data_IF_662172029598
#
_entry.id   IF_662172029598
#
_cell.length_a   1.000
_cell.length_b   1.000
_cell.length_c   1.000
_cell.angle_alpha   90.00
_cell.angle_beta   90.00
_cell.angle_gamma   90.00
#
_symmetry.space_group_name_H-M   'P 1'
#
loop_
_entity.id
_entity.type
_entity.pdbx_description
1 polymer ?
#
# COMPACT_ATOMS: atom_id res chain seq x y z
N UNK A 1 2.06 -3.61 14.62
CA UNK A 1 0.81 -3.50 14.04
C UNK A 1 0.70 -3.70 12.33
N UNK A 2 -0.17 -4.92 11.93
CA UNK A 2 0.30 -5.36 10.79
C UNK A 2 -0.25 -4.24 9.95
N UNK A 3 0.33 -4.30 8.75
CA UNK A 3 0.15 -3.24 7.47
C UNK A 3 -1.15 -3.82 6.96
N UNK A 4 -1.82 -2.95 6.75
CA UNK A 4 -3.57 -3.20 5.62
C UNK A 4 -3.06 -4.18 4.50
N UNK A 5 -4.28 -4.87 4.00
CA UNK A 5 -4.23 -6.00 3.05
C UNK A 5 -3.55 -4.72 2.36
N UNK A 6 -2.72 -5.77 0.79
CA UNK A 6 -2.70 -4.67 -0.52
C UNK A 6 -3.93 -5.12 -1.56
N UNK A 7 -4.37 -6.32 -1.27
CA UNK A 7 -6.50 -5.51 -1.82
C UNK A 7 -7.22 -4.12 -1.45
N UNK A 8 -6.67 -3.88 -0.37
CA UNK A 8 -7.41 -2.99 0.24
C UNK A 8 -6.68 -1.13 0.15
N UNK A 9 -5.37 -1.26 -0.12
CA UNK A 9 -4.73 -0.77 -0.81
C UNK A 9 -4.67 -0.53 -2.55
N UNK A 10 -4.94 -1.33 -3.44
CA UNK A 10 -5.37 -1.16 -4.41
C UNK A 10 -7.10 -0.45 -4.75
N UNK A 11 -8.09 -1.16 -4.06
CA UNK A 11 -9.24 -0.70 -3.74
C UNK A 11 -9.65 1.17 -3.78
N UNK A 12 -8.28 1.62 -2.74
CA UNK A 12 -8.19 2.90 -2.48
C UNK A 12 -7.60 3.32 -3.52
N UNK A 13 -6.59 2.68 -4.24
CA UNK A 13 -6.12 3.27 -5.18
C UNK A 13 -6.72 3.60 -7.02
N UNK A 14 -7.80 2.52 -6.93
CA UNK A 14 -8.53 2.66 -7.72
C UNK A 14 -9.83 3.90 -7.93
N UNK A 15 -10.27 3.68 -6.38
CA UNK A 15 -11.02 4.80 -6.16
C UNK A 15 -10.36 6.31 -6.55
N UNK A 16 -9.22 6.53 -6.29
CA UNK A 16 -8.61 7.86 -6.69
C UNK A 16 -8.52 8.15 -7.73
N UNK A 17 -8.26 7.20 -8.65
CA UNK A 17 -7.96 6.71 -10.19
C UNK A 17 -9.50 7.36 -11.03
N UNK A 18 -10.49 7.10 -10.02
CA UNK A 18 -11.81 7.44 -10.88
C UNK A 18 -12.37 8.58 -10.38
N UNK A 19 -11.04 9.66 -9.22
CA UNK A 19 -11.62 11.00 -8.62
C UNK A 19 -12.77 10.70 -7.11
N UNK A 20 -13.17 9.63 -6.69
CA UNK A 20 -13.37 9.60 -6.20
C UNK A 20 -12.70 10.29 -4.41
N UNK A 21 -13.63 10.69 -3.71
CA UNK A 21 -12.50 11.70 -2.51
C UNK A 21 -12.35 10.93 -1.28
N UNK A 22 -10.97 11.36 -1.04
CA UNK A 22 -10.86 10.62 0.60
C UNK A 22 -11.18 10.10 1.66
N UNK A 23 -12.39 10.95 1.91
CA UNK A 23 -13.60 10.51 2.81
C UNK A 23 -14.80 9.75 2.42
N UNK A 24 -14.64 10.08 0.98
CA UNK A 24 -16.13 8.68 0.30
C UNK A 24 -14.90 7.19 0.41
N UNK A 25 -13.72 7.24 0.35
CA UNK A 25 -13.12 5.55 -0.23
C UNK A 25 -13.33 5.17 1.29
N UNK A 26 -12.79 6.08 2.12
CA UNK A 26 -12.35 5.35 3.47
C UNK A 26 -14.17 4.97 4.46
N UNK A 27 -15.18 5.60 4.07
CA UNK A 27 -16.53 5.13 4.79
C UNK A 27 -16.83 3.76 3.60
N UNK A 28 -16.51 3.74 2.34
CA UNK A 28 -17.23 2.54 1.54
C UNK A 28 -15.91 1.32 2.29
N UNK A 29 -14.76 1.77 2.60
CA UNK A 29 -13.51 0.54 2.57
C UNK A 29 -13.69 0.56 4.59
N UNK A 30 -14.17 0.70 4.99
CA UNK A 30 -14.48 0.91 6.29
C UNK A 30 -12.54 1.14 7.09
N UNK A 31 -11.73 2.28 6.45
CA UNK A 31 -10.16 2.65 6.80
C UNK A 31 -10.71 3.76 7.15
N UNK A 32 -9.74 3.93 8.09
CA UNK A 32 -9.32 5.65 8.66
C UNK A 32 -8.81 6.49 7.25
N UNK A 33 -9.35 7.51 6.86
CA UNK A 33 -9.34 8.81 5.92
C UNK A 33 -7.84 8.96 6.37
N UNK A 34 -7.08 9.06 7.37
CA UNK A 34 -5.49 9.28 7.42
C UNK A 34 -5.11 8.17 6.68
N UNK A 35 -5.39 6.92 6.69
CA UNK A 35 -4.90 5.90 5.92
C UNK A 35 -4.95 6.35 4.31
N UNK A 36 -5.99 6.33 3.83
CA UNK A 36 -6.09 7.01 2.78
C UNK A 36 -5.06 7.85 2.06
N UNK A 37 -4.68 8.49 2.71
CA UNK A 37 -3.57 10.12 2.39
C UNK A 37 -2.83 9.16 2.72
N UNK A 38 -2.11 8.59 3.28
CA UNK A 38 -0.89 8.12 3.22
C UNK A 38 -0.81 6.98 2.06
N UNK A 39 -1.53 6.32 1.66
CA UNK A 39 -2.02 5.34 0.35
C UNK A 39 -1.63 6.25 -0.70
N UNK A 40 -2.19 7.49 -0.91
CA UNK A 40 -1.73 8.36 -1.79
C UNK A 40 -0.66 9.13 -1.47
N UNK A 41 -0.56 9.42 -1.11
CA UNK A 41 0.91 10.27 -1.02
C UNK A 41 1.96 9.51 -1.22
N UNK A 42 2.16 7.95 -0.56
CA UNK A 42 3.26 6.86 -0.99
C UNK A 42 2.93 6.38 -2.56
N UNK A 43 1.94 6.96 -3.26
CA UNK A 43 1.75 6.46 -4.72
C UNK A 43 2.11 7.53 -5.18
N UNK A 44 1.84 8.91 -5.01
CA UNK A 44 2.63 10.24 -5.52
C UNK A 44 4.31 10.09 -5.44
N UNK A 45 4.57 9.51 -4.19
CA UNK A 45 6.22 9.83 -3.96
C UNK A 45 6.94 8.99 -4.78
N UNK A 46 6.09 7.41 -5.52
CA UNK A 46 7.08 6.03 -5.52
C UNK A 46 6.48 5.60 -7.16
N UNK A 47 5.43 6.03 -7.31
CA UNK A 47 4.69 6.04 -8.59
C UNK A 47 4.31 4.55 -8.48
N UNK A 48 4.85 3.52 -7.85
CA UNK A 48 4.21 2.10 -7.53
C UNK A 48 3.22 1.95 -6.91
N UNK A 49 2.13 1.56 -7.93
CA UNK A 49 0.94 1.13 -7.43
C UNK A 49 0.57 -0.42 -6.65
N UNK A 50 1.60 -1.27 -6.14
CA UNK A 50 1.93 -1.87 -5.69
C UNK A 50 3.07 -1.32 -4.19
N UNK A 51 1.95 -2.26 -3.14
CA UNK A 51 3.08 -2.67 -2.09
C UNK A 51 4.33 -2.97 -2.59
N UNK A 52 5.22 -2.35 -2.12
CA UNK A 52 6.90 -3.02 -2.14
C UNK A 52 6.54 -4.42 -1.08
N UNK A 53 7.24 -5.44 -1.86
CA UNK A 53 7.22 -6.70 -1.05
C UNK A 53 7.55 -6.57 0.37
N UNK A 54 6.44 -6.83 1.86
CA UNK A 54 7.06 -7.38 2.94
C UNK A 54 7.08 -8.30 2.99
N UNK A 55 8.53 -8.81 3.22
CA UNK A 55 9.00 -9.95 3.08
C UNK A 55 9.83 -10.49 2.14
N UNK A 56 10.93 -11.12 2.70
CA UNK A 56 12.00 -11.56 1.42
C UNK A 56 13.39 -11.79 2.11
N UNK A 57 13.90 -12.65 3.03
CA UNK A 57 14.93 -13.30 3.49
C UNK A 57 15.91 -12.59 2.38
N UNK A 58 17.28 -11.40 3.23
CA UNK A 58 18.45 -10.97 2.30
C UNK A 58 18.92 -12.23 2.36
N UNK A 59 19.54 -12.59 1.02
CA UNK A 59 20.03 -13.84 0.79
C UNK A 59 21.89 -13.53 1.42
N UNK A 60 21.80 -13.26 2.21
CA UNK A 60 23.26 -13.62 2.57
C UNK A 60 24.38 -14.23 2.14
N UNK A 61 25.54 -13.74 1.03
CA UNK A 61 26.27 -14.20 0.34
C UNK A 61 27.23 -15.14 0.83
N UNK A 62 27.05 -15.20 2.16
CA UNK A 62 27.82 -16.40 2.87
C UNK A 62 26.83 -17.83 3.21
N UNK A 63 26.41 -18.30 1.88
CA UNK A 63 25.79 -19.81 1.77
C UNK A 63 26.07 -20.22 0.31
N UNK A 64 27.28 -19.78 -0.03
CA UNK A 64 27.77 -20.55 -0.87
C UNK A 64 29.34 -21.39 -0.09
N UNK A 65 29.50 -21.10 0.55
CA UNK A 65 31.01 -21.30 1.70
C UNK A 65 31.17 -22.25 2.58
N UNK A 66 30.03 -23.34 2.86
CA UNK A 66 29.80 -24.43 3.58
C UNK A 66 29.85 -25.82 2.89
#
# INVERSE_FOLDING_TARGET
MAAYSQDLRERVLSGLVRGEGATSIARRLEVSVRWVYQVKDRYEQSGERSARRLGGYRRSRIAELE
#
